data_IF_560620912788
#
_entry.id   IF_560620912788
#
_cell.length_a   1.000
_cell.length_b   1.000
_cell.length_c   1.000
_cell.angle_alpha   90.00
_cell.angle_beta   90.00
_cell.angle_gamma   90.00
#
_symmetry.space_group_name_H-M   'P 1'
#
loop_
_entity.id
_entity.type
_entity.pdbx_description
1 polymer ?
#
# COMPACT_ATOMS: atom_id res chain seq x y z
N UNK A 1 27.43 1.58 9.99
CA UNK A 1 27.66 1.16 8.66
C UNK A 1 27.34 2.29 7.93
N UNK A 2 28.48 3.23 7.46
CA UNK A 2 28.32 4.09 6.94
C UNK A 2 28.37 3.58 5.25
N UNK A 3 27.04 4.15 5.03
CA UNK A 3 26.60 3.97 2.98
C UNK A 3 27.30 5.18 2.60
N UNK A 4 28.07 4.80 1.33
CA UNK A 4 28.22 5.99 0.40
C UNK A 4 27.23 6.81 0.02
N UNK A 5 28.30 8.12 -0.47
CA UNK A 5 28.02 9.13 -0.80
C UNK A 5 26.71 8.63 -2.74
N UNK A 6 27.27 8.03 -2.83
CA UNK A 6 26.50 7.49 -3.98
C UNK A 6 25.52 6.60 -3.80
N UNK A 7 25.61 5.86 -2.97
CA UNK A 7 24.49 4.56 -2.13
C UNK A 7 23.15 5.69 -1.47
N UNK A 8 23.73 6.65 -0.72
CA UNK A 8 22.52 7.58 -0.70
C UNK A 8 21.90 8.98 -1.71
N UNK A 9 22.33 8.90 -2.88
CA UNK A 9 21.67 9.89 -3.68
C UNK A 9 20.97 8.44 -4.66
N UNK A 10 21.69 7.74 -4.86
CA UNK A 10 20.36 6.33 -5.27
C UNK A 10 19.33 5.98 -4.17
N UNK A 11 19.40 6.00 -3.15
CA UNK A 11 18.28 5.75 -2.56
C UNK A 11 17.18 6.69 -2.60
N UNK A 12 17.71 8.15 -2.67
CA UNK A 12 16.76 9.35 -2.57
C UNK A 12 16.17 9.18 -4.11
N UNK A 13 17.08 9.29 -5.23
CA UNK A 13 16.00 8.69 -6.26
C UNK A 13 15.45 8.04 -6.47
N UNK A 14 15.03 6.53 -5.95
CA UNK A 14 14.21 5.48 -5.64
C UNK A 14 13.70 5.82 -5.29
N UNK A 15 13.24 6.49 -3.63
CA UNK A 15 12.42 7.18 -3.35
C UNK A 15 11.17 8.00 -3.75
N UNK A 16 12.18 9.12 -4.71
CA UNK A 16 11.78 10.05 -5.62
C UNK A 16 10.77 9.80 -6.72
N UNK A 17 11.11 8.38 -7.33
CA UNK A 17 10.68 8.13 -8.63
C UNK A 17 9.45 7.12 -7.67
N UNK A 18 9.54 6.31 -6.54
CA UNK A 18 8.24 5.65 -6.45
C UNK A 18 7.00 6.77 -5.77
N UNK A 19 7.63 7.95 -5.15
CA UNK A 19 6.55 9.09 -4.86
C UNK A 19 5.82 9.24 -6.11
N UNK A 20 6.54 9.64 -7.29
CA UNK A 20 5.69 9.82 -8.70
C UNK A 20 4.90 8.92 -9.33
N UNK A 21 5.30 7.71 -8.84
CA UNK A 21 4.46 6.57 -9.11
C UNK A 21 2.93 6.38 -8.49
N UNK A 22 3.21 7.01 -6.86
CA UNK A 22 2.14 7.06 -5.92
C UNK A 22 1.12 7.84 -6.27
N UNK A 23 1.79 9.62 -6.60
CA UNK A 23 1.16 10.43 -7.36
C UNK A 23 0.11 9.70 -8.70
N UNK A 24 0.92 9.07 -9.61
CA UNK A 24 0.10 8.73 -10.80
C UNK A 24 -1.14 7.87 -10.48
N UNK A 25 -0.63 6.91 -9.34
CA UNK A 25 -2.15 5.81 -9.32
C UNK A 25 -2.97 6.75 -8.24
N UNK A 26 -2.84 7.57 -7.66
CA UNK A 26 -3.98 8.07 -6.77
C UNK A 26 -4.79 9.25 -7.97
N UNK A 27 -3.83 10.00 -9.14
CA UNK A 27 -4.84 10.23 -10.00
C UNK A 27 -5.57 9.24 -11.04
N UNK A 28 -5.18 8.34 -11.23
CA UNK A 28 -6.20 7.06 -11.77
C UNK A 28 -6.74 6.92 -11.22
N UNK A 29 -6.70 6.71 -10.03
CA UNK A 29 -7.91 6.34 -8.64
C UNK A 29 -9.08 7.22 -8.68
N UNK A 30 -8.83 8.21 -8.87
CA UNK A 30 -9.62 9.78 -8.83
C UNK A 30 -10.15 9.79 -9.98
N UNK A 31 -9.33 9.81 -11.04
CA UNK A 31 -10.25 9.75 -12.36
C UNK A 31 -10.87 9.20 -13.30
N UNK A 32 -10.70 7.58 -12.89
CA UNK A 32 -11.72 6.28 -13.01
C UNK A 32 -12.29 6.52 -12.18
N UNK A 33 -12.81 7.40 -10.53
CA UNK A 33 -13.70 7.07 -9.98
C UNK A 33 -13.57 5.46 -9.42
N UNK A 34 -12.34 4.90 -9.13
CA UNK A 34 -12.36 3.65 -8.54
C UNK A 34 -13.03 3.85 -7.30
N UNK A 35 -14.24 2.79 -6.90
CA UNK A 35 -14.99 2.94 -5.54
C UNK A 35 -14.67 2.47 -4.52
N UNK A 36 -14.46 2.85 -3.28
CA UNK A 36 -13.91 1.90 -1.87
C UNK A 36 -14.56 0.96 -1.79
N UNK A 37 -13.83 0.38 -1.10
CA UNK A 37 -14.07 -1.08 -0.17
C UNK A 37 -16.13 -0.63 0.44
N UNK A 38 -16.49 0.45 0.96
CA UNK A 38 -17.25 0.92 1.78
C UNK A 38 -18.37 1.32 0.87
N UNK A 39 -18.40 1.44 -0.53
CA UNK A 39 -19.01 1.22 -1.81
C UNK A 39 -19.68 -0.22 -2.20
N UNK A 40 -19.16 -1.26 -1.50
CA UNK A 40 -19.17 -2.42 -1.72
C UNK A 40 -20.11 -3.15 -0.57
N UNK A 41 -20.06 -2.51 0.72
CA UNK A 41 -20.93 -2.52 1.53
C UNK A 41 -19.79 -3.34 2.49
N UNK A 42 -18.55 -3.17 2.35
CA UNK A 42 -17.40 -3.58 3.11
C UNK A 42 -17.54 -2.87 4.36
N UNK A 43 -17.44 -3.24 5.93
CA UNK A 43 -17.74 -2.51 6.65
C UNK A 43 -15.85 -2.91 7.89
N UNK A 44 -16.09 -2.32 9.02
CA UNK A 44 -14.92 -2.27 9.87
C UNK A 44 -15.13 -3.75 10.46
N UNK A 45 -16.35 -4.32 10.65
CA UNK A 45 -16.59 -5.66 11.22
C UNK A 45 -16.03 -6.52 10.33
N UNK A 46 -15.83 -6.48 8.85
CA UNK A 46 -15.70 -7.55 8.01
C UNK A 46 -13.83 -7.64 7.82
N UNK A 47 -13.56 -6.54 8.09
CA UNK A 47 -11.84 -6.31 8.22
C UNK A 47 -10.77 -7.60 9.01
N UNK A 48 -11.52 -8.05 10.25
CA UNK A 48 -10.92 -9.32 10.60
C UNK A 48 -10.23 -10.90 9.87
N UNK A 49 -11.86 -10.81 9.45
CA UNK A 49 -12.31 -11.95 8.43
C UNK A 49 -11.76 -11.57 7.13
N UNK A 50 -11.17 -10.66 6.55
CA UNK A 50 -10.43 -10.29 5.69
C UNK A 50 -9.22 -11.12 5.35
N UNK A 51 -8.26 -10.12 6.78
CA UNK A 51 -7.22 -10.81 6.97
C UNK A 51 -7.02 -11.87 6.89
N UNK A 52 -7.37 -12.67 8.08
CA UNK A 52 -7.58 -14.06 8.15
C UNK A 52 -7.53 -15.15 7.12
N UNK A 53 -7.99 -14.44 5.72
CA UNK A 53 -8.21 -14.87 4.71
C UNK A 53 -7.08 -15.00 3.41
N UNK A 54 -6.63 -13.75 3.99
CA UNK A 54 -5.52 -13.41 3.08
C UNK A 54 -4.23 -14.04 3.17
N UNK A 55 -3.88 -14.71 2.43
CA UNK A 55 -2.35 -15.47 2.23
C UNK A 55 -1.31 -14.77 1.58
N UNK A 56 -0.57 -14.10 1.83
CA UNK A 56 0.63 -13.20 1.71
C UNK A 56 1.62 -13.98 0.94
N UNK A 57 1.61 -14.87 0.26
CA UNK A 57 2.58 -15.60 -0.11
C UNK A 57 3.40 -15.07 -1.47
N UNK A 58 3.52 -14.13 -1.92
CA UNK A 58 3.76 -13.37 -3.25
C UNK A 58 4.39 -11.92 -2.99
N UNK A 59 4.12 -11.43 -1.72
CA UNK A 59 4.45 -9.82 -1.82
C UNK A 59 6.01 -9.92 -1.72
N UNK A 60 6.50 -9.33 -2.12
CA UNK A 60 8.16 -9.22 -2.11
C UNK A 60 8.40 -8.64 -0.55
N UNK A 61 7.55 -7.84 0.12
CA UNK A 61 7.54 -7.63 1.55
C UNK A 61 6.86 -8.25 2.35
N UNK A 62 7.51 -8.77 3.31
CA UNK A 62 6.93 -9.64 4.25
C UNK A 62 5.98 -8.69 5.25
N UNK A 63 4.33 -8.63 5.12
CA UNK A 63 3.60 -7.83 5.89
C UNK A 63 2.76 -8.54 7.40
N UNK A 64 3.20 -8.10 8.15
CA UNK A 64 2.45 -9.02 9.63
C UNK A 64 0.94 -8.41 9.21
N UNK A 65 -0.20 -9.28 9.98
CA UNK A 65 -1.33 -9.37 10.22
C UNK A 65 -2.14 -7.51 10.56
N UNK A 66 -0.77 -7.02 11.41
CA UNK A 66 -1.13 -5.29 11.42
C UNK A 66 -1.00 -4.41 10.44
N UNK A 67 0.04 -5.04 9.54
CA UNK A 67 0.32 -4.11 8.30
C UNK A 67 -1.12 -3.93 7.72
N UNK A 68 -1.46 -5.32 7.12
CA UNK A 68 -2.52 -5.44 6.36
C UNK A 68 -4.03 -5.01 6.87
N UNK A 69 -4.34 -4.76 7.89
CA UNK A 69 -5.47 -4.28 8.53
C UNK A 69 -5.22 -2.87 8.82
N UNK A 70 -4.14 -1.58 8.96
CA UNK A 70 -4.07 -0.45 8.35
C UNK A 70 -4.27 -0.37 6.61
N UNK A 71 -3.37 -1.44 5.77
CA UNK A 71 -3.77 -0.99 4.55
C UNK A 71 -5.36 -1.18 4.45
N UNK A 72 -6.05 -2.51 4.26
CA UNK A 72 -7.57 -2.94 4.36
C UNK A 72 -8.40 -1.52 5.10
N UNK A 73 -8.37 -0.74 6.38
CA UNK A 73 -8.38 0.06 6.79
C UNK A 73 -8.65 1.37 6.09
N UNK A 74 -7.65 1.98 5.28
CA UNK A 74 -7.31 3.01 4.57
C UNK A 74 -8.00 2.77 3.59
N UNK A 75 -8.60 1.78 2.76
CA UNK A 75 -9.63 1.64 1.59
C UNK A 75 -10.90 1.59 1.79
N UNK A 76 -11.15 1.22 3.38
CA UNK A 76 -12.43 1.81 3.28
C UNK A 76 -13.67 2.91 3.48
#
# INVERSE_FOLDING_TARGET
MLFSEEELIRKGKTEETCSVLIDILETWINDLKLERLGKYRIKIENVEPIIERTGLKNNPVKLVKEDIKKIVLNRL
#
